data_IF_370531660127
#
_entry.id   IF_370531660127
#
_cell.length_a   1.000
_cell.length_b   1.000
_cell.length_c   1.000
_cell.angle_alpha   90.00
_cell.angle_beta   90.00
_cell.angle_gamma   90.00
#
_symmetry.space_group_name_H-M   'P 1'
#
loop_
_entity.id
_entity.type
_entity.pdbx_description
1 polymer ?
#
# COMPACT_ATOMS: atom_id res chain seq x y z
N UNK A 1 -8.52 -7.98 31.00
CA UNK A 1 -9.20 -8.59 31.38
C UNK A 1 -8.82 -9.94 30.98
N UNK A 2 -8.40 -11.12 31.59
CA UNK A 2 -7.81 -12.35 31.22
C UNK A 2 -8.82 -13.37 30.67
N UNK A 3 -8.58 -13.43 30.16
CA UNK A 3 -9.57 -14.72 28.73
C UNK A 3 -9.00 -16.03 29.37
N UNK A 4 -10.58 -16.08 29.78
CA UNK A 4 -10.81 -17.69 30.41
C UNK A 4 -11.15 -18.72 29.30
N UNK A 5 -10.46 -19.43 29.66
CA UNK A 5 -10.43 -21.07 28.43
C UNK A 5 -11.96 -21.15 28.47
N UNK A 6 -12.42 -21.29 27.06
CA UNK A 6 -13.82 -22.08 26.95
C UNK A 6 -14.09 -23.06 27.91
N UNK A 7 -15.32 -23.48 28.23
CA UNK A 7 -15.84 -24.34 28.80
C UNK A 7 -15.43 -25.66 28.51
N UNK A 8 -16.02 -25.88 27.00
CA UNK A 8 -15.74 -26.71 26.40
C UNK A 8 -14.55 -27.49 26.34
N UNK A 9 -13.60 -26.92 27.02
CA UNK A 9 -12.01 -27.75 26.90
C UNK A 9 -11.62 -28.45 28.23
N UNK A 10 -12.76 -28.44 28.78
CA UNK A 10 -12.76 -28.96 30.09
C UNK A 10 -13.04 -30.35 30.04
N UNK A 11 -12.86 -31.52 31.24
CA UNK A 11 -12.93 -33.04 30.95
C UNK A 11 -14.37 -32.41 32.00
N UNK A 12 -15.69 -33.07 31.63
CA UNK A 12 -16.55 -33.26 32.60
C UNK A 12 -16.84 -33.65 34.34
N UNK A 13 -15.61 -34.88 34.20
CA UNK A 13 -15.49 -35.33 35.41
C UNK A 13 -13.92 -34.67 36.06
N UNK A 14 -13.20 -33.98 35.50
CA UNK A 14 -11.78 -33.58 36.31
C UNK A 14 -11.65 -32.28 36.36
N UNK A 15 -13.00 -31.69 35.53
CA UNK A 15 -12.57 -29.80 35.53
C UNK A 15 -11.73 -29.59 35.17
N UNK A 16 -10.49 -30.38 34.27
CA UNK A 16 -9.48 -29.87 33.91
C UNK A 16 -9.19 -30.24 32.72
N UNK A 17 -8.46 -28.97 31.97
CA UNK A 17 -8.42 -29.23 30.09
C UNK A 17 -7.69 -30.48 29.64
N UNK A 18 -8.81 -30.84 28.57
CA UNK A 18 -8.10 -32.29 27.94
C UNK A 18 -7.15 -32.16 27.62
N UNK A 19 -6.65 -33.71 27.73
CA UNK A 19 -5.05 -33.48 27.13
C UNK A 19 -4.99 -35.01 26.07
N UNK A 20 -6.21 -35.61 26.47
CA UNK A 20 -6.46 -36.70 25.36
C UNK A 20 -8.01 -36.79 25.04
N UNK A 21 -8.69 -36.27 24.71
CA UNK A 21 -10.34 -35.85 24.59
C UNK A 21 -10.56 -37.14 23.78
N UNK A 22 -11.63 -37.97 24.36
CA UNK A 22 -12.37 -39.14 23.70
C UNK A 22 -14.15 -39.35 23.79
N UNK A 23 -14.21 -39.47 22.90
CA UNK A 23 -15.82 -39.98 22.84
C UNK A 23 -16.41 -40.46 22.81
N UNK A 24 -17.91 -40.83 23.68
CA UNK A 24 -18.42 -42.02 24.08
C UNK A 24 -19.37 -42.28 23.25
N UNK A 25 -19.84 -43.43 23.13
CA UNK A 25 -21.09 -43.39 22.09
C UNK A 25 -22.48 -43.14 22.40
N UNK A 26 -22.55 -42.00 23.31
CA UNK A 26 -23.06 -40.85 24.03
C UNK A 26 -23.28 -39.31 23.37
N UNK A 27 -21.96 -39.45 22.37
CA UNK A 27 -21.68 -38.18 22.20
C UNK A 27 -21.06 -36.78 22.75
N UNK A 28 -21.07 -37.13 23.87
CA UNK A 28 -19.91 -36.41 25.18
C UNK A 28 -18.62 -37.06 25.11
N UNK A 29 -17.41 -35.64 25.30
CA UNK A 29 -16.25 -35.73 24.92
C UNK A 29 -15.59 -36.29 26.56
N UNK A 30 -14.63 -36.48 26.81
CA UNK A 30 -14.01 -36.41 28.12
C UNK A 30 -12.35 -36.70 27.86
N UNK A 31 -11.90 -36.43 29.31
CA UNK A 31 -10.28 -36.75 28.78
C UNK A 31 -10.26 -38.38 28.92
N UNK A 32 -9.58 -38.50 28.36
CA UNK A 32 -9.52 -40.28 28.47
C UNK A 32 -8.94 -41.15 29.65
N UNK A 33 -7.90 -40.54 30.74
CA UNK A 33 -7.80 -40.94 31.90
C UNK A 33 -8.28 -40.82 32.87
N UNK A 34 -9.57 -39.74 32.67
CA UNK A 34 -10.70 -39.71 33.67
C UNK A 34 -12.00 -40.52 33.39
N UNK A 35 -12.24 -40.60 31.90
CA UNK A 35 -13.23 -41.57 31.64
C UNK A 35 -13.05 -42.92 32.07
N UNK A 36 -11.70 -43.24 31.60
CA UNK A 36 -11.25 -45.02 31.70
C UNK A 36 -11.42 -45.18 33.71
N UNK A 37 -10.98 -44.08 34.24
CA UNK A 37 -11.01 -44.47 35.70
C UNK A 37 -12.31 -44.59 36.40
N UNK A 38 -13.44 -43.64 35.84
CA UNK A 38 -14.82 -44.28 35.91
C UNK A 38 -15.82 -45.72 35.74
N UNK A 39 -14.80 -45.58 34.02
CA UNK A 39 -15.30 -47.38 34.29
C UNK A 39 -14.59 -48.17 34.82
N UNK A 40 -13.95 -48.15 35.13
CA UNK A 40 -12.26 -49.38 35.93
C UNK A 40 -13.45 -49.37 37.07
N UNK A 41 -14.08 -48.34 37.76
CA UNK A 41 -14.88 -48.30 39.03
C UNK A 41 -16.12 -49.40 39.01
N UNK A 42 -16.54 -49.71 37.86
CA UNK A 42 -17.97 -50.69 37.58
C UNK A 42 -18.59 -49.31 37.07
N UNK A 43 -18.53 -48.31 37.16
CA UNK A 43 -19.68 -47.51 36.56
C UNK A 43 -20.12 -47.58 34.76
N UNK A 44 -21.59 -48.24 34.84
CA UNK A 44 -21.88 -48.58 33.24
C UNK A 44 -22.61 -47.23 32.73
N UNK A 45 -22.90 -46.38 33.17
CA UNK A 45 -23.44 -45.02 33.43
C UNK A 45 -22.47 -43.87 32.27
N UNK A 46 -23.49 -43.19 31.79
CA UNK A 46 -22.83 -41.79 30.91
C UNK A 46 -22.90 -41.00 32.10
N UNK A 47 -21.68 -40.49 32.41
CA UNK A 47 -21.27 -39.52 33.44
C UNK A 47 -22.09 -38.17 33.27
N UNK A 48 -22.53 -37.40 32.23
CA UNK A 48 -23.48 -36.29 31.61
C UNK A 48 -24.74 -36.92 31.80
N UNK A 49 -24.90 -37.71 31.07
CA UNK A 49 -26.64 -38.40 30.16
C UNK A 49 -27.27 -39.24 31.39
N UNK A 50 -26.59 -40.05 32.01
CA UNK A 50 -27.00 -41.14 33.35
C UNK A 50 -27.43 -41.71 32.59
N UNK A 51 -27.32 -42.20 31.04
CA UNK A 51 -28.02 -43.13 30.63
C UNK A 51 -27.18 -44.55 30.53
N UNK A 52 -27.29 -45.97 30.24
CA UNK A 52 -26.78 -46.51 30.73
C UNK A 52 -25.48 -47.16 29.38
N UNK A 53 -24.46 -47.29 29.37
CA UNK A 53 -23.33 -47.75 28.24
C UNK A 53 -23.69 -49.18 27.92
N UNK A 54 -23.07 -49.30 26.51
CA UNK A 54 -23.18 -50.66 26.40
C UNK A 54 -22.25 -51.38 27.26
N UNK A 55 -22.57 -53.07 26.80
CA UNK A 55 -21.53 -53.97 28.06
C UNK A 55 -20.22 -53.37 27.59
N UNK A 56 -19.45 -53.14 26.42
CA UNK A 56 -18.10 -52.98 26.07
C UNK A 56 -17.98 -50.87 25.40
N UNK A 57 -18.07 -50.37 25.85
CA UNK A 57 -18.13 -48.68 25.45
C UNK A 57 -16.29 -48.73 24.79
N UNK A 58 -16.99 -48.10 23.49
CA UNK A 58 -15.10 -47.66 23.14
C UNK A 58 -15.30 -46.52 23.47
N UNK A 59 -14.15 -46.13 22.92
CA UNK A 59 -13.56 -44.34 23.26
C UNK A 59 -13.29 -44.04 22.17
N UNK A 60 -13.90 -43.21 21.37
CA UNK A 60 -13.15 -42.87 20.10
C UNK A 60 -12.41 -41.43 20.46
N UNK A 61 -11.21 -41.47 20.06
CA UNK A 61 -10.18 -40.55 20.23
C UNK A 61 -11.23 -39.02 18.89
N UNK A 62 -10.79 -38.09 20.00
CA UNK A 62 -11.18 -36.38 19.23
C UNK A 62 -10.07 -35.70 18.93
N UNK A 63 -9.50 -36.28 17.66
CA UNK A 63 -8.55 -35.59 17.03
C UNK A 63 -9.04 -33.81 16.92
N UNK A 64 -9.81 -33.85 16.46
CA UNK A 64 -10.42 -31.97 16.43
C UNK A 64 -10.49 -31.47 17.80
N UNK A 65 -11.14 -32.02 18.36
CA UNK A 65 -10.61 -30.86 19.78
C UNK A 65 -9.29 -30.95 20.74
N UNK A 66 -8.25 -32.17 20.02
CA UNK A 66 -7.34 -32.14 20.54
C UNK A 66 -6.06 -31.00 19.97
N UNK A 67 -6.36 -31.08 18.73
CA UNK A 67 -6.03 -30.11 17.70
C UNK A 67 -6.09 -28.54 18.46
N UNK A 68 -7.58 -28.24 18.44
CA UNK A 68 -7.97 -26.83 18.84
C UNK A 68 -7.64 -26.78 20.28
N UNK A 69 -7.34 -27.62 21.00
CA UNK A 69 -6.92 -27.30 22.93
C UNK A 69 -5.54 -26.90 22.44
N UNK A 70 -5.01 -27.73 21.95
CA UNK A 70 -3.49 -27.82 21.52
C UNK A 70 -3.03 -26.40 20.60
N UNK A 71 -3.61 -25.84 20.04
CA UNK A 71 -3.47 -24.42 19.12
C UNK A 71 -3.94 -23.17 19.49
N UNK A 72 -4.66 -23.12 21.01
CA UNK A 72 -5.41 -22.19 21.84
C UNK A 72 -4.11 -22.02 23.37
N UNK A 73 -3.52 -23.47 23.53
CA UNK A 73 -2.49 -23.81 24.87
C UNK A 73 -1.30 -22.99 24.06
N UNK A 74 -0.81 -22.80 22.62
CA UNK A 74 0.18 -22.07 22.18
C UNK A 74 -0.54 -21.00 21.65
N UNK A 75 -1.90 -20.96 21.45
CA UNK A 75 -2.10 -19.18 21.22
C UNK A 75 -2.31 -18.72 23.03
N UNK A 76 -1.23 -18.70 23.42
CA UNK A 76 -1.41 -17.86 25.21
C UNK A 76 -1.47 -16.61 24.07
N UNK A 77 -2.43 -15.72 25.13
CA UNK A 77 -2.50 -13.83 24.70
C UNK A 77 -0.90 -13.71 24.51
N UNK A 78 -0.37 -13.03 23.46
CA UNK A 78 1.30 -12.36 23.16
C UNK A 78 1.39 -11.97 25.05
N UNK A 79 2.03 -12.16 25.61
CA UNK A 79 2.80 -11.68 26.98
C UNK A 79 3.06 -10.49 26.18
N UNK A 80 2.79 -9.07 26.66
CA UNK A 80 2.66 -7.88 26.26
C UNK A 80 4.44 -7.69 26.01
N UNK A 81 4.63 -7.87 24.67
CA UNK A 81 5.67 -7.57 24.18
C UNK A 81 6.25 -6.16 24.86
N UNK A 82 7.27 -6.72 25.78
CA UNK A 82 7.95 -4.87 26.08
C UNK A 82 8.30 -4.40 24.60
N UNK A 83 7.88 -3.44 24.70
CA UNK A 83 7.93 -3.12 23.89
C UNK A 83 9.19 -1.77 23.72
N UNK A 84 10.06 -1.56 23.12
CA UNK A 84 11.13 -1.23 23.58
C UNK A 84 11.17 0.39 24.05
N UNK A 85 12.02 0.71 24.89
CA UNK A 85 11.48 1.83 25.62
C UNK A 85 11.92 3.38 24.55
N UNK A 86 10.93 3.51 24.10
CA UNK A 86 11.88 4.64 22.95
C UNK A 86 12.67 5.89 23.16
N UNK A 87 12.89 6.16 24.61
CA UNK A 87 14.03 7.21 24.84
C UNK A 87 15.44 6.39 25.00
N UNK A 88 15.53 5.06 25.04
CA UNK A 88 17.22 4.19 24.97
C UNK A 88 17.12 4.17 23.96
N UNK A 89 16.41 3.82 22.82
CA UNK A 89 16.55 4.05 21.78
C UNK A 89 16.89 4.84 20.73
N UNK A 90 15.96 6.24 20.97
CA UNK A 90 16.64 7.49 20.77
C UNK A 90 17.67 8.00 20.83
N UNK A 91 18.17 7.40 22.34
CA UNK A 91 19.75 7.95 22.43
C UNK A 91 20.70 7.28 21.84
N UNK A 92 20.54 6.21 21.58
CA UNK A 92 21.85 5.41 20.33
C UNK A 92 21.33 6.12 19.09
N UNK A 93 19.74 6.10 18.53
CA UNK A 93 20.38 7.14 17.05
C UNK A 93 20.75 8.10 17.12
N UNK A 94 20.78 9.00 18.33
CA UNK A 94 21.01 10.43 18.54
C UNK A 94 22.14 10.67 18.88
N UNK A 95 22.78 9.82 19.68
CA UNK A 95 24.56 9.63 20.16
C UNK A 95 25.36 9.98 19.28
N UNK A 96 26.58 10.57 18.95
CA UNK A 96 27.39 10.08 18.10
C UNK A 96 28.37 9.99 18.39
N UNK A 97 29.00 8.92 19.39
CA UNK A 97 29.41 7.83 19.87
C UNK A 97 29.23 6.38 19.45
N UNK A 98 27.61 6.23 19.30
CA UNK A 98 26.88 5.00 18.72
C UNK A 98 27.69 4.83 17.56
N UNK A 99 28.20 2.96 17.30
CA UNK A 99 28.59 2.72 16.07
C UNK A 99 27.22 2.90 15.22
N UNK A 100 27.51 2.33 13.82
CA UNK A 100 27.13 2.80 12.44
C UNK A 100 26.06 1.27 13.00
N UNK A 101 26.75 0.18 13.32
CA UNK A 101 25.86 -1.50 13.73
C UNK A 101 24.90 -0.71 14.64
N UNK A 102 25.39 -0.57 15.95
CA UNK A 102 24.13 -0.14 16.70
C UNK A 102 22.66 0.76 16.18
N UNK A 103 22.99 1.47 15.72
CA UNK A 103 22.18 2.80 15.13
C UNK A 103 20.98 1.86 13.81
N UNK A 104 21.89 0.70 13.31
CA UNK A 104 20.92 -0.23 12.58
C UNK A 104 20.49 -1.16 12.86
N UNK A 105 20.95 -1.53 14.07
CA UNK A 105 20.42 -2.41 15.04
C UNK A 105 18.98 -2.52 15.52
N UNK A 106 18.82 -0.95 15.93
CA UNK A 106 17.81 0.10 16.55
C UNK A 106 16.82 0.22 15.48
N UNK A 107 17.82 0.55 14.33
CA UNK A 107 16.49 0.86 13.16
C UNK A 107 15.56 -0.31 12.88
N UNK A 108 16.32 -1.58 13.15
CA UNK A 108 15.65 -3.39 12.40
C UNK A 108 15.20 -3.64 13.28
N UNK A 109 15.18 -3.09 14.81
CA UNK A 109 13.92 -2.91 15.77
C UNK A 109 12.65 -2.55 15.55
N UNK A 110 13.15 -0.84 15.59
CA UNK A 110 11.70 -0.57 15.41
C UNK A 110 11.05 -0.28 14.22
N UNK A 111 11.82 -0.74 12.76
CA UNK A 111 10.79 -1.05 11.82
C UNK A 111 9.64 -2.08 11.62
N UNK A 112 9.67 -3.29 12.55
CA UNK A 112 8.64 -4.45 12.52
C UNK A 112 7.60 -3.75 13.12
N UNK A 113 7.82 -3.53 14.25
CA UNK A 113 6.76 -3.03 15.04
C UNK A 113 5.80 -1.90 14.50
N UNK A 114 6.94 -0.80 14.18
CA UNK A 114 5.83 0.55 13.72
C UNK A 114 5.62 0.29 12.64
N UNK A 115 5.62 -1.15 11.40
CA UNK A 115 4.46 -1.38 10.37
C UNK A 115 3.57 -1.72 11.07
N UNK A 116 3.53 -2.68 11.95
CA UNK A 116 2.38 -3.56 12.44
C UNK A 116 1.29 -2.61 13.53
N UNK A 117 1.37 -1.99 14.55
CA UNK A 117 1.30 -1.71 15.27
C UNK A 117 1.37 0.27 15.50
N UNK A 118 -0.37 0.59 15.13
CA UNK A 118 -0.40 2.51 15.35
C UNK A 118 -0.27 3.31 16.56
N UNK A 119 -0.53 2.04 17.71
CA UNK A 119 -0.28 2.72 19.12
C UNK A 119 1.50 2.85 19.43
N UNK A 120 2.21 2.08 18.70
CA UNK A 120 3.47 1.95 18.73
C UNK A 120 3.91 3.31 17.79
N UNK A 121 3.14 3.08 16.97
CA UNK A 121 3.46 4.61 15.68
C UNK A 121 3.65 6.10 16.88
N UNK A 122 2.47 5.83 17.30
CA UNK A 122 1.85 7.20 18.09
C UNK A 122 3.08 7.58 19.02
N UNK A 123 3.43 6.63 19.99
CA UNK A 123 4.04 6.56 20.98
C UNK A 123 5.55 7.04 20.92
N UNK A 124 6.11 6.27 18.93
CA UNK A 124 7.46 6.96 19.08
C UNK A 124 7.15 8.69 18.28
N UNK A 125 6.19 8.69 17.58
CA UNK A 125 6.27 10.51 17.49
C UNK A 125 6.45 11.04 18.62
N UNK A 126 5.78 11.00 20.08
CA UNK A 126 5.14 11.69 21.08
C UNK A 126 6.76 11.98 21.74
N UNK A 127 7.58 10.59 21.37
CA UNK A 127 8.89 10.71 22.03
C UNK A 127 10.01 11.22 21.27
N UNK A 128 9.58 12.24 20.35
CA UNK A 128 10.52 13.17 19.54
C UNK A 128 11.59 12.14 18.45
N UNK A 129 11.05 10.57 18.51
CA UNK A 129 12.02 10.24 17.52
C UNK A 129 12.18 10.36 16.13
N UNK A 130 11.11 11.14 15.85
CA UNK A 130 11.56 11.97 14.59
C UNK A 130 12.55 12.63 13.98
N UNK A 131 12.76 13.49 15.03
CA UNK A 131 14.14 14.03 14.48
C UNK A 131 15.46 13.57 14.09
N UNK A 132 15.78 12.30 15.51
CA UNK A 132 16.65 11.70 15.01
C UNK A 132 17.01 10.75 13.84
N UNK A 133 15.45 10.13 13.60
CA UNK A 133 15.56 9.51 12.61
C UNK A 133 15.60 10.04 10.76
N UNK A 134 15.26 11.27 11.06
CA UNK A 134 15.58 12.30 9.78
C UNK A 134 17.26 12.53 10.01
N UNK A 135 18.12 12.60 10.45
CA UNK A 135 19.51 12.78 10.80
C UNK A 135 19.68 11.65 10.38
N UNK A 136 19.08 10.12 10.43
CA UNK A 136 19.56 9.25 10.27
C UNK A 136 19.24 8.97 8.63
N UNK A 137 17.98 9.47 7.88
CA UNK A 137 17.72 9.97 6.80
C UNK A 137 19.09 10.13 5.73
N UNK A 138 19.97 11.34 6.75
CA UNK A 138 20.83 12.04 6.01
C UNK A 138 22.31 11.47 6.31
N UNK A 139 22.22 10.18 6.57
CA UNK A 139 23.42 9.31 6.78
C UNK A 139 24.45 9.44 5.32
N UNK A 140 25.51 9.02 5.44
CA UNK A 140 26.27 8.79 3.86
C UNK A 140 26.16 7.12 4.07
N UNK A 141 26.24 6.72 5.15
CA UNK A 141 25.71 4.93 5.12
C UNK A 141 24.25 4.32 4.24
N UNK A 142 24.86 3.88 3.50
CA UNK A 142 22.84 3.43 2.65
C UNK A 142 22.15 2.60 3.64
N UNK A 143 22.74 1.60 4.46
CA UNK A 143 21.66 0.75 5.33
C UNK A 143 21.05 1.71 5.96
N UNK A 144 21.42 2.38 6.95
CA UNK A 144 21.14 3.71 7.65
C UNK A 144 19.96 3.80 6.85
N UNK A 145 20.46 4.90 5.96
CA UNK A 145 19.88 5.83 5.27
C UNK A 145 18.52 5.16 4.88
N UNK A 146 18.42 4.11 4.34
CA UNK A 146 17.29 3.05 3.68
C UNK A 146 16.59 2.56 5.10
N UNK A 147 16.91 2.18 6.02
CA UNK A 147 16.19 2.01 7.09
C UNK A 147 15.32 2.79 8.59
N UNK A 148 16.06 3.99 8.27
CA UNK A 148 15.75 5.33 8.48
C UNK A 148 14.28 6.08 7.87
N UNK A 149 14.33 6.14 6.51
CA UNK A 149 13.73 6.05 5.15
C UNK A 149 12.07 5.14 5.54
N UNK A 150 12.73 3.86 5.88
CA UNK A 150 11.49 2.46 6.31
C UNK A 150 10.25 3.06 7.25
N UNK A 151 11.63 3.77 8.83
CA UNK A 151 10.59 4.01 9.63
C UNK A 151 9.93 5.04 9.56
N UNK A 152 10.26 6.10 8.99
CA UNK A 152 9.95 7.00 8.50
C UNK A 152 8.47 6.92 7.73
N UNK A 153 8.69 5.74 6.84
CA UNK A 153 7.59 5.88 6.05
C UNK A 153 6.56 4.82 7.06
N UNK A 154 6.85 4.23 7.85
CA UNK A 154 5.91 3.51 8.42
C UNK A 154 5.32 4.88 9.46
N UNK A 155 5.87 5.71 10.41
CA UNK A 155 5.51 6.76 10.93
C UNK A 155 4.32 7.52 10.28
N UNK A 156 4.39 7.49 8.87
CA UNK A 156 3.87 8.15 7.66
C UNK A 156 2.31 7.74 7.29
N UNK A 157 2.39 6.16 8.11
CA UNK A 157 0.99 5.73 7.75
C UNK A 157 -0.54 5.95 8.80
N UNK A 158 0.06 6.98 9.99
CA UNK A 158 -0.65 7.83 10.36
C UNK A 158 -1.39 9.08 9.64
N UNK A 159 -2.41 9.08 9.34
CA UNK A 159 -2.86 10.86 8.34
C UNK A 159 -2.42 11.71 9.61
N UNK A 160 -2.69 11.44 10.63
CA UNK A 160 -2.27 13.13 12.10
C UNK A 160 -1.29 13.01 12.22
N UNK A 161 0.13 12.16 11.77
CA UNK A 161 1.41 12.45 11.19
C UNK A 161 2.07 13.24 10.34
N UNK A 162 1.09 13.12 9.11
CA UNK A 162 1.96 13.75 7.83
C UNK A 162 2.40 14.78 7.92
N UNK A 163 1.77 15.87 8.62
CA UNK A 163 1.36 17.29 8.64
C UNK A 163 2.74 17.68 9.48
N UNK A 164 2.69 16.83 10.64
CA UNK A 164 4.24 17.15 11.65
C UNK A 164 5.11 16.83 11.18
N UNK A 165 4.99 15.34 10.25
CA UNK A 165 6.56 14.88 9.74
C UNK A 165 6.87 16.53 8.91
N UNK A 166 6.35 16.98 7.99
CA UNK A 166 6.62 18.01 7.32
C UNK A 166 7.35 19.53 7.69
N UNK A 167 6.41 19.53 9.01
CA UNK A 167 7.05 20.73 10.12
C UNK A 167 8.20 19.85 10.42
N UNK A 168 8.60 18.83 10.56
CA UNK A 168 9.93 18.53 11.34
C UNK A 168 10.77 18.22 10.06
N UNK A 169 10.45 18.70 9.06
CA UNK A 169 11.87 18.91 7.88
C UNK A 169 11.90 17.46 6.71
N UNK A 170 10.76 16.66 6.80
CA UNK A 170 10.90 15.46 6.15
C UNK A 170 11.46 15.83 4.60
N UNK A 171 10.26 16.31 4.33
CA UNK A 171 10.69 16.96 2.75
C UNK A 171 11.98 16.66 2.24
N UNK A 172 12.99 17.52 3.15
CA UNK A 172 14.59 18.05 2.83
C UNK A 172 15.26 16.81 2.77
N UNK A 173 14.77 15.99 3.57
CA UNK A 173 15.41 14.61 3.62
C UNK A 173 15.22 13.52 2.89
N UNK A 174 14.21 13.61 2.36
CA UNK A 174 13.63 13.08 1.75
C UNK A 174 14.38 12.78 -0.04
N UNK A 175 13.98 14.24 -0.63
CA UNK A 175 14.28 14.64 -1.55
C UNK A 175 15.56 14.63 -1.87
N UNK A 176 16.89 14.60 -0.65
CA UNK A 176 18.25 14.39 -0.79
C UNK A 176 18.14 13.19 -1.12
N UNK A 177 17.49 12.06 -0.31
CA UNK A 177 17.84 10.65 -0.32
C UNK A 177 17.65 10.37 -1.99
N UNK A 178 16.02 11.14 -2.68
CA UNK A 178 15.87 10.87 -3.83
C UNK A 178 16.74 11.08 -5.27
N UNK A 179 17.52 11.43 -4.76
CA UNK A 179 18.45 12.37 -5.57
C UNK A 179 19.94 11.60 -5.34
N UNK A 180 20.35 11.27 -4.28
CA UNK A 180 21.36 10.52 -4.37
C UNK A 180 21.49 8.87 -3.56
N UNK A 181 20.27 8.72 -3.40
CA UNK A 181 20.21 7.38 -2.45
C UNK A 181 20.68 6.17 -3.84
N UNK A 182 20.88 4.96 -3.29
CA UNK A 182 20.92 3.70 -3.41
C UNK A 182 19.30 3.46 -4.10
N UNK A 183 19.14 2.93 -5.61
CA UNK A 183 17.94 2.73 -6.14
C UNK A 183 16.74 1.97 -5.10
N UNK A 184 17.23 1.78 -4.15
CA UNK A 184 16.30 1.11 -2.95
C UNK A 184 15.44 2.14 -1.83
N UNK A 185 16.56 3.20 -1.78
CA UNK A 185 16.44 4.46 -1.03
C UNK A 185 15.52 5.91 -2.17
N UNK A 186 15.68 5.61 -3.25
CA UNK A 186 14.96 6.33 -4.27
C UNK A 186 13.71 6.17 -4.50
N UNK A 187 13.30 4.73 -4.48
CA UNK A 187 11.87 3.78 -4.28
C UNK A 187 11.41 4.92 -3.14
N UNK A 188 12.15 4.12 -1.79
CA UNK A 188 11.38 4.33 -0.94
C UNK A 188 10.90 6.18 -0.31
N UNK A 189 12.06 7.24 -0.86
CA UNK A 189 11.82 8.09 -0.93
C UNK A 189 10.39 8.65 -1.72
N UNK A 190 10.90 8.31 -2.53
CA UNK A 190 9.53 8.44 -3.60
C UNK A 190 7.76 7.89 -2.78
N UNK A 191 7.89 6.59 -2.39
CA UNK A 191 6.97 6.31 -1.79
C UNK A 191 6.38 6.83 -0.49
N UNK A 192 7.53 7.48 0.51
CA UNK A 192 7.46 8.38 1.26
C UNK A 192 6.69 9.87 0.79
N UNK A 193 6.75 10.49 -0.19
CA UNK A 193 6.30 11.71 -1.10
C UNK A 193 4.99 11.28 -1.23
N UNK A 194 4.53 9.94 -1.82
CA UNK A 194 2.85 9.44 -1.87
C UNK A 194 2.32 9.51 -0.89
N UNK A 195 2.92 8.90 0.34
CA UNK A 195 1.87 8.88 1.80
C UNK A 195 1.94 10.43 1.87
N UNK A 196 2.50 11.48 1.54
CA UNK A 196 2.66 12.78 2.21
C UNK A 196 1.70 13.48 1.53
N UNK A 197 1.54 13.37 0.14
CA UNK A 197 0.99 14.04 -0.59
C UNK A 197 -0.61 13.49 -0.25
N UNK A 198 -0.82 12.62 0.84
CA UNK A 198 -2.46 12.31 0.60
C UNK A 198 -3.06 13.70 1.68
N UNK A 199 -1.81 14.56 2.08
CA UNK A 199 -2.88 15.53 2.57
C UNK A 199 -2.44 16.50 1.44
N UNK A 200 -3.95 17.47 1.44
CA UNK A 200 -4.05 18.58 0.26
C UNK A 200 -2.83 19.57 0.85
N UNK A 201 -2.56 20.09 1.80
CA UNK A 201 -1.65 21.18 2.23
C UNK A 201 -0.06 20.75 1.81
N UNK A 202 0.26 19.17 1.45
CA UNK A 202 1.46 18.65 1.92
C UNK A 202 1.79 18.83 0.44
N UNK A 203 0.57 18.63 -0.61
CA UNK A 203 0.75 18.40 -2.22
C UNK A 203 1.78 19.66 -2.38
N UNK A 204 1.07 20.81 -2.40
CA UNK A 204 1.74 22.46 -2.58
C UNK A 204 3.17 22.80 -2.06
N UNK A 205 3.13 22.22 -0.80
CA UNK A 205 4.60 22.22 -0.04
C UNK A 205 5.54 21.35 -0.67
N UNK A 206 5.70 20.11 -0.97
CA UNK A 206 6.24 19.01 -1.55
C UNK A 206 6.73 19.45 -2.64
N UNK A 207 5.56 20.01 -3.74
CA UNK A 207 6.06 19.77 -5.20
C UNK A 207 6.53 21.36 -5.19
N UNK A 208 6.28 22.16 -4.53
CA UNK A 208 6.89 23.79 -4.33
C UNK A 208 8.84 23.65 -4.09
N UNK A 209 8.87 22.25 -3.24
CA UNK A 209 10.55 22.51 -2.81
C UNK A 209 11.38 21.82 -3.97
N UNK A 210 12.65 22.86 -3.72
CA UNK A 210 13.53 22.67 -5.01
C UNK A 210 13.88 20.82 -4.70
N UNK A 211 13.81 20.88 -6.45
CA UNK A 211 14.16 19.09 -7.08
C UNK A 211 13.38 18.09 -6.82
N UNK A 212 12.02 18.57 -5.76
CA UNK A 212 11.33 17.50 -5.44
C UNK A 212 10.78 16.93 -6.42
N UNK A 213 10.32 17.69 -7.28
CA UNK A 213 9.50 17.29 -8.39
C UNK A 213 10.57 16.86 -10.41
N UNK A 214 11.67 17.14 -10.38
CA UNK A 214 12.80 17.20 -10.66
C UNK A 214 13.19 15.85 -10.35
N UNK A 215 13.45 15.20 -9.23
CA UNK A 215 14.01 14.47 -8.58
C UNK A 215 12.88 12.75 -9.08
N UNK A 216 11.75 13.00 -8.87
CA UNK A 216 10.80 12.06 -9.32
C UNK A 216 10.98 12.11 -10.97
N UNK A 217 10.92 13.21 -11.70
CA UNK A 217 10.90 12.75 -13.25
C UNK A 217 12.41 12.25 -13.52
N UNK A 218 13.72 12.45 -13.06
CA UNK A 218 14.88 11.13 -13.58
C UNK A 218 14.69 10.28 -12.62
N UNK A 219 13.80 9.86 -11.32
CA UNK A 219 13.60 8.52 -10.99
C UNK A 219 12.80 8.05 -12.25
N UNK A 220 11.60 8.57 -12.74
CA UNK A 220 11.16 8.25 -13.98
C UNK A 220 12.02 7.35 -15.26
N UNK A 221 13.01 8.66 -15.46
CA UNK A 221 13.80 8.20 -16.62
C UNK A 221 15.16 7.11 -16.42
N UNK A 222 15.32 7.08 -14.97
CA UNK A 222 16.75 6.34 -15.12
C UNK A 222 16.94 5.25 -13.90
N UNK A 223 15.46 5.36 -13.47
CA UNK A 223 14.49 3.88 -12.44
C UNK A 223 14.72 2.61 -12.71
N UNK A 224 15.21 1.84 -11.97
CA UNK A 224 14.69 0.48 -11.92
C UNK A 224 13.09 0.12 -12.23
N UNK A 225 12.42 -0.83 -12.16
CA UNK A 225 11.22 -1.17 -12.75
C UNK A 225 10.50 -0.55 -11.56
N UNK A 226 11.31 -1.33 -10.12
CA UNK A 226 10.48 -0.53 -8.92
C UNK A 226 10.45 1.40 -8.57
N UNK A 227 11.67 1.40 -8.75
CA UNK A 227 11.39 2.89 -8.77
C UNK A 227 10.82 4.02 -9.77
N UNK A 228 10.48 3.71 -11.40
CA UNK A 228 9.68 3.97 -12.01
C UNK A 228 8.27 3.80 -11.68
N UNK A 229 7.70 2.86 -10.74
CA UNK A 229 6.69 2.71 -10.66
C UNK A 229 5.81 3.97 -9.41
N UNK A 230 7.20 3.70 -8.11
CA UNK A 230 7.00 4.54 -7.16
C UNK A 230 6.96 6.19 -7.61
N UNK A 231 7.75 6.03 -8.82
CA UNK A 231 7.89 8.00 -8.87
C UNK A 231 6.18 8.64 -9.69
N UNK A 232 6.50 7.17 -10.57
CA UNK A 232 4.99 7.91 -11.52
C UNK A 232 3.53 7.79 -10.32
N UNK A 233 3.36 7.36 -8.97
CA UNK A 233 2.53 7.06 -8.26
C UNK A 233 3.09 8.40 -7.25
N UNK A 234 3.90 8.82 -7.03
CA UNK A 234 4.11 10.05 -6.48
C UNK A 234 3.88 11.23 -6.96
N UNK A 235 3.98 11.27 -8.67
CA UNK A 235 3.63 12.20 -9.53
C UNK A 235 1.88 12.07 -9.57
N UNK A 236 1.50 11.17 -10.20
CA UNK A 236 0.20 11.30 -9.89
C UNK A 236 -0.69 12.07 -8.33
N UNK A 237 -0.06 11.54 -7.50
CA UNK A 237 -0.66 11.98 -6.19
C UNK A 237 -0.46 13.68 -6.03
N UNK A 238 1.16 13.79 -6.44
CA UNK A 238 1.49 15.44 -6.38
C UNK A 238 0.69 16.27 -7.60
N UNK A 239 0.58 15.60 -9.00
CA UNK A 239 0.09 16.46 -9.71
C UNK A 239 -1.61 16.76 -9.69
N UNK A 240 -2.76 16.05 -8.98
CA UNK A 240 -3.85 16.47 -8.36
C UNK A 240 -3.57 17.79 -7.37
N UNK A 241 -2.93 18.65 -7.49
CA UNK A 241 -2.49 20.05 -7.46
C UNK A 241 -2.48 20.61 -8.83
N UNK A 242 -3.18 21.58 -8.81
CA UNK A 242 -2.66 22.14 -10.34
C UNK A 242 -1.51 22.52 -10.42
N UNK A 243 -0.60 23.10 -9.59
CA UNK A 243 0.88 24.09 -10.31
C UNK A 243 1.87 22.64 -10.19
N UNK A 244 1.53 21.82 -8.98
CA UNK A 244 2.52 21.07 -9.91
C UNK A 244 2.37 20.08 -10.88
N UNK A 245 1.28 20.27 -12.04
CA UNK A 245 1.14 19.56 -13.25
C UNK A 245 1.85 20.66 -13.83
N UNK A 246 2.11 21.91 -13.98
CA UNK A 246 3.12 23.09 -14.62
C UNK A 246 4.49 22.24 -13.92
N UNK A 247 4.96 22.56 -12.96
CA UNK A 247 6.41 21.91 -12.25
C UNK A 247 6.89 20.97 -12.65
N UNK A 248 5.85 19.68 -12.93
CA UNK A 248 6.32 18.49 -14.04
C UNK A 248 6.18 18.28 -15.05
N UNK A 249 5.70 18.96 -15.82
CA UNK A 249 5.45 19.64 -17.27
C UNK A 249 7.25 20.27 -18.05
N UNK A 250 7.69 20.95 -17.08
CA UNK A 250 8.65 22.01 -17.00
C UNK A 250 10.00 20.87 -16.81
N UNK A 251 9.86 19.92 -16.22
CA UNK A 251 10.93 19.23 -15.46
C UNK A 251 10.66 18.11 -16.86
N UNK A 252 10.39 18.01 -17.92
CA UNK A 252 10.62 17.23 -19.09
C UNK A 252 9.74 15.52 -19.06
N UNK A 253 8.53 15.79 -17.84
CA UNK A 253 8.01 14.84 -17.47
C UNK A 253 7.00 14.22 -18.47
N UNK A 254 6.56 14.84 -19.51
CA UNK A 254 5.42 14.46 -20.11
C UNK A 254 6.59 13.38 -21.60
N UNK A 255 7.25 13.58 -21.97
CA UNK A 255 7.76 12.77 -23.14
C UNK A 255 8.67 11.15 -22.46
N UNK A 256 8.83 11.20 -21.43
CA UNK A 256 9.12 9.57 -20.31
C UNK A 256 7.80 8.89 -20.15
N UNK A 257 6.76 9.62 -19.80
CA UNK A 257 5.41 9.52 -19.27
C UNK A 257 4.97 8.92 -20.45
N UNK A 258 4.57 9.27 -21.71
CA UNK A 258 4.23 8.87 -22.96
C UNK A 258 4.94 7.67 -23.34
N UNK A 259 6.41 7.26 -23.42
CA UNK A 259 6.79 5.89 -23.21
C UNK A 259 6.85 5.07 -22.68
N UNK A 260 7.13 5.38 -21.51
CA UNK A 260 5.76 4.14 -20.09
C UNK A 260 4.41 3.71 -20.84
N UNK A 261 3.50 4.77 -21.17
CA UNK A 261 2.39 4.55 -21.03
C UNK A 261 2.46 3.50 -22.30
N UNK A 262 3.56 3.63 -23.90
CA UNK A 262 3.15 2.94 -24.25
C UNK A 262 3.75 1.50 -24.24
N UNK A 263 4.94 1.44 -23.41
CA UNK A 263 5.21 0.14 -22.57
C UNK A 263 3.95 -0.50 -21.33
N UNK A 264 3.09 0.00 -21.09
CA UNK A 264 2.01 -0.52 -20.25
C UNK A 264 1.48 0.14 -18.79
N UNK A 265 2.41 0.73 -19.05
CA UNK A 265 2.96 1.57 -17.70
C UNK A 265 1.30 2.48 -17.18
N UNK A 266 0.30 1.63 -16.64
CA UNK A 266 -1.34 2.13 -16.59
C UNK A 266 -1.00 4.25 -15.72
N UNK A 267 -0.12 3.73 -14.46
CA UNK A 267 0.01 4.80 -13.95
C UNK A 267 0.56 5.94 -14.87
N UNK A 268 1.07 5.87 -16.02
CA UNK A 268 1.81 6.66 -16.78
C UNK A 268 0.48 7.86 -17.25
N UNK A 269 -0.37 6.90 -18.21
CA UNK A 269 -1.66 7.83 -18.15
C UNK A 269 -1.98 8.72 -17.24
N UNK A 270 -2.51 7.87 -16.48
CA UNK A 270 -3.04 8.58 -15.41
C UNK A 270 -2.17 9.53 -14.76
N UNK A 271 -0.87 9.94 -14.39
CA UNK A 271 -0.47 10.78 -14.92
C UNK A 271 -0.77 11.92 -16.01
N UNK A 272 -0.33 11.26 -17.19
CA UNK A 272 -0.58 12.48 -18.45
C UNK A 272 -2.41 12.83 -18.15
N UNK A 273 -3.29 11.91 -18.14
CA UNK A 273 -4.36 12.63 -18.23
C UNK A 273 -4.72 14.27 -17.05
N UNK A 274 -3.84 14.01 -16.21
CA UNK A 274 -3.96 15.03 -14.93
C UNK A 274 -2.94 16.17 -15.58
N UNK A 275 -1.60 15.84 -16.40
CA UNK A 275 -1.22 17.09 -17.12
C UNK A 275 -1.86 17.82 -18.25
N UNK A 276 -2.97 17.17 -18.86
CA UNK A 276 -3.77 17.35 -20.24
C UNK A 276 -4.61 18.53 -19.21
N UNK A 277 -4.92 19.00 -17.70
CA UNK A 277 -5.77 19.36 -17.46
C UNK A 277 -4.69 20.48 -18.13
N UNK A 278 -3.86 21.15 -17.66
CA UNK A 278 -3.09 22.32 -17.54
C UNK A 278 -2.68 22.82 -19.15
N UNK A 279 -2.84 23.87 -19.55
CA UNK A 279 -2.15 24.14 -21.22
C UNK A 279 -0.89 23.66 -21.40
N UNK A 280 -0.15 23.92 -20.68
CA UNK A 280 1.35 23.59 -20.95
C UNK A 280 1.49 22.22 -20.97
N UNK A 281 0.55 20.92 -20.60
CA UNK A 281 1.39 20.09 -20.83
C UNK A 281 -0.27 19.02 -21.85
N UNK A 282 -1.04 20.16 -22.47
CA UNK A 282 -1.85 19.63 -23.94
C UNK A 282 -0.52 20.10 -24.75
N UNK A 283 0.26 21.31 -25.04
CA UNK A 283 0.99 21.82 -25.77
C UNK A 283 2.26 20.50 -26.05
N UNK A 284 2.94 20.08 -24.87
CA UNK A 284 3.68 19.68 -24.95
C UNK A 284 3.09 17.99 -25.20
N UNK A 285 1.98 17.67 -24.97
CA UNK A 285 1.62 16.45 -25.78
C UNK A 285 1.39 16.35 -26.76
N UNK A 286 0.72 17.31 -27.79
CA UNK A 286 0.76 18.14 -29.24
C UNK A 286 1.52 17.87 -29.82
N UNK A 287 2.76 17.94 -29.42
CA UNK A 287 3.97 17.91 -30.14
C UNK A 287 4.71 16.72 -30.03
N UNK A 288 4.25 15.94 -29.35
CA UNK A 288 4.72 14.34 -29.73
C UNK A 288 3.59 13.60 -30.63
N UNK A 289 4.57 13.42 -31.56
CA UNK A 289 4.20 12.61 -32.23
C UNK A 289 4.43 11.13 -32.07
N UNK A 290 2.83 10.55 -32.30
CA UNK A 290 2.43 9.74 -32.40
C UNK A 290 1.49 9.23 -30.85
N UNK A 291 1.45 10.24 -30.00
CA UNK A 291 1.21 10.82 -29.05
C UNK A 291 -0.39 9.85 -28.62
N UNK A 292 -0.87 10.46 -29.74
CA UNK A 292 -2.47 10.16 -30.18
C UNK A 292 -2.69 8.01 -30.38
N UNK A 293 -1.73 7.59 -31.06
CA UNK A 293 -1.29 5.87 -31.25
C UNK A 293 -1.06 5.50 -30.22
N UNK A 294 -0.42 6.20 -28.87
CA UNK A 294 -0.34 5.41 -27.61
C UNK A 294 -1.66 5.35 -26.96
N UNK A 295 -2.45 6.57 -26.69
CA UNK A 295 -3.49 6.19 -26.40
C UNK A 295 -4.77 5.29 -26.94
N UNK A 296 -4.68 5.24 -28.27
CA UNK A 296 -4.99 4.18 -28.90
C UNK A 296 -5.23 2.98 -28.61
N UNK A 297 -3.61 2.56 -28.52
CA UNK A 297 -3.25 1.02 -27.93
C UNK A 297 -3.79 0.95 -26.34
N UNK A 298 -3.80 1.90 -26.10
CA UNK A 298 -4.34 1.88 -24.13
C UNK A 298 -5.52 1.62 -24.69
N UNK A 299 -6.59 2.28 -25.33
CA UNK A 299 -7.58 2.31 -25.57
C UNK A 299 -8.32 0.98 -25.69
N UNK A 300 -7.27 -0.21 -26.65
CA UNK A 300 -7.73 -0.94 -27.18
C UNK A 300 -7.48 -2.52 -26.21
N UNK A 301 -6.49 -2.11 -24.72
CA UNK A 301 -5.38 -3.30 -24.80
C UNK A 301 -5.62 -3.12 -23.20
N UNK A 302 -5.63 -1.81 -22.42
CA UNK A 302 -5.52 -0.95 -21.28
C UNK A 302 -6.65 -1.75 -20.24
N UNK A 303 -6.61 -1.74 -18.87
CA UNK A 303 -7.67 -1.64 -18.09
C UNK A 303 -8.62 -1.07 -18.10
N UNK A 304 -9.52 -0.90 -17.33
CA UNK A 304 -10.80 -0.22 -17.49
C UNK A 304 -10.41 1.37 -16.74
N UNK A 305 -9.12 1.93 -15.99
CA UNK A 305 -9.21 2.95 -15.43
C UNK A 305 -8.07 3.06 -16.35
N UNK A 306 -6.99 2.61 -17.04
CA UNK A 306 -6.36 2.92 -18.36
C UNK A 306 -7.23 3.73 -19.23
N UNK A 307 -8.21 3.24 -19.41
CA UNK A 307 -9.48 3.09 -20.65
C UNK A 307 -10.07 4.56 -20.34
N UNK A 308 -10.36 4.91 -19.35
CA UNK A 308 -10.97 5.89 -18.45
C UNK A 308 -10.57 7.47 -18.86
N UNK A 309 -8.51 7.14 -18.03
CA UNK A 309 -7.76 8.04 -18.31
C UNK A 309 -7.37 8.41 -19.76
N UNK A 310 -6.79 7.53 -20.58
CA UNK A 310 -6.69 7.86 -22.23
C UNK A 310 -7.91 8.60 -22.97
N UNK A 311 -9.67 8.20 -22.35
CA UNK A 311 -10.18 9.17 -22.83
C UNK A 311 -10.97 10.31 -22.68
N UNK A 312 -10.27 10.22 -20.97
CA UNK A 312 -9.97 11.89 -20.64
C UNK A 312 -8.84 12.87 -20.61
N UNK A 313 -8.02 12.20 -21.56
CA UNK A 313 -6.81 12.96 -22.13
C UNK A 313 -7.06 13.11 -23.43
N UNK A 314 -7.59 12.59 -24.13
CA UNK A 314 -8.37 12.48 -25.73
C UNK A 314 -8.99 13.41 -26.04
N UNK A 315 -10.51 13.70 -24.78
CA UNK A 315 -11.25 14.67 -24.92
C UNK A 315 -10.36 16.14 -24.24
N UNK A 316 -9.43 16.36 -23.53
CA UNK A 316 -8.86 17.46 -23.02
C UNK A 316 -8.29 17.67 -24.57
N UNK A 317 -7.46 17.15 -24.98
CA UNK A 317 -6.93 17.87 -26.43
C UNK A 317 -7.59 18.17 -27.55
N UNK A 318 -8.76 17.13 -28.03
CA UNK A 318 -9.58 17.23 -28.94
C UNK A 318 -10.42 18.63 -28.84
N UNK A 319 -10.74 18.69 -27.65
CA UNK A 319 -11.72 20.03 -27.09
C UNK A 319 -10.86 21.35 -27.79
N UNK A 320 -9.20 21.11 -27.32
CA UNK A 320 -8.51 22.50 -27.71
C UNK A 320 -7.63 22.59 -29.04
N UNK A 321 -7.62 21.51 -29.72
CA UNK A 321 -6.76 21.64 -31.34
C UNK A 321 -7.19 20.99 -32.10
N UNK A 322 -7.84 21.17 -33.77
CA UNK A 322 -8.26 20.58 -34.20
C UNK A 322 -7.34 19.90 -34.62
N UNK A 323 -6.34 19.75 -35.29
CA UNK A 323 -4.92 19.14 -35.61
C UNK A 323 -4.96 17.94 -34.54
N UNK A 324 -5.34 17.78 -33.13
CA UNK A 324 -5.80 16.66 -32.62
C UNK A 324 -6.91 15.97 -32.81
N UNK A 325 -8.21 16.79 -33.10
CA UNK A 325 -9.11 16.22 -34.03
C UNK A 325 -9.10 15.36 -34.93
N UNK A 326 -7.94 15.71 -35.68
CA UNK A 326 -8.19 15.08 -37.24
C UNK A 326 -7.10 14.19 -36.93
N UNK A 327 -5.97 13.82 -35.93
CA UNK A 327 -5.30 12.96 -36.00
C UNK A 327 -5.91 11.80 -35.43
N UNK A 328 -6.67 11.67 -34.33
CA UNK A 328 -8.05 11.23 -33.89
C UNK A 328 -8.71 10.35 -34.35
N UNK A 329 -9.32 11.28 -35.90
CA UNK A 329 -9.94 10.70 -36.46
C UNK A 329 -9.15 9.52 -37.85
N UNK A 330 -7.97 10.26 -37.84
CA UNK A 330 -7.18 9.23 -38.79
C UNK A 330 -6.97 7.74 -38.13
N UNK A 331 -6.84 7.93 -36.61
CA UNK A 331 -6.73 6.53 -35.84
C UNK A 331 -8.13 5.95 -35.39
N UNK A 332 -9.41 6.66 -36.34
CA UNK A 332 -10.66 5.81 -35.93
C UNK A 332 -10.61 5.94 -34.54
N UNK A 333 -10.63 6.83 -33.90
CA UNK A 333 -11.27 6.48 -32.71
C UNK A 333 -12.39 6.48 -32.48
N UNK A 334 -13.06 7.44 -33.19
CA UNK A 334 -14.94 7.49 -33.27
C UNK A 334 -15.10 5.83 -33.45
N UNK A 335 -14.84 4.71 -33.90
CA UNK A 335 -15.19 3.50 -34.04
C UNK A 335 -14.98 2.93 -32.92
N UNK A 336 -13.36 2.97 -31.98
CA UNK A 336 -13.01 2.46 -30.81
C UNK A 336 -14.19 3.16 -29.52
N UNK A 337 -14.54 4.25 -29.67
CA UNK A 337 -15.54 4.83 -28.79
C UNK A 337 -16.61 4.93 -29.47
N UNK A 338 -17.24 4.31 -29.86
CA UNK A 338 -18.71 3.40 -30.14
C UNK A 338 -18.68 1.90 -29.24
N UNK A 339 -17.74 1.36 -29.15
CA UNK A 339 -17.93 0.33 -28.48
C UNK A 339 -17.79 0.27 -27.07
N UNK A 340 -17.90 1.62 -26.68
CA UNK A 340 -17.37 1.91 -24.95
C UNK A 340 -18.40 2.50 -24.70
N UNK A 341 -20.03 2.76 -25.91
CA UNK A 341 -21.37 3.53 -25.57
C UNK A 341 -22.18 2.57 -24.23
N UNK A 342 -21.66 1.00 -24.01
CA UNK A 342 -22.63 0.13 -23.67
C UNK A 342 -21.74 0.00 -22.29
N UNK A 343 -20.36 0.45 -22.16
CA UNK A 343 -19.62 0.03 -20.91
C UNK A 343 -20.25 0.11 -19.95
N UNK A 344 -19.61 -1.16 -18.79
CA UNK A 344 -20.94 -0.77 -17.34
C UNK A 344 -20.10 0.35 -16.48
N UNK A 345 -19.01 0.91 -16.53
CA UNK A 345 -18.16 1.88 -16.17
C UNK A 345 -19.18 3.40 -16.54
N UNK A 346 -19.55 4.34 -15.80
CA UNK A 346 -20.69 5.21 -16.57
C UNK A 346 -19.44 6.42 -16.51
N UNK A 347 -17.94 6.50 -16.16
CA UNK A 347 -17.43 7.71 -16.82
C UNK A 347 -16.59 7.38 -17.79
N UNK A 348 -16.12 5.84 -18.10
CA UNK A 348 -15.92 4.86 -19.66
C UNK A 348 -17.05 5.93 -20.90
N UNK A 349 -18.20 5.49 -20.18
CA UNK A 349 -19.38 5.77 -21.50
C UNK A 349 -19.53 7.19 -21.76
N UNK A 350 -19.62 7.80 -20.30
CA UNK A 350 -19.90 9.58 -20.53
C UNK A 350 -18.38 10.15 -21.47
N UNK A 351 -17.25 9.73 -21.13
CA UNK A 351 -15.75 10.53 -22.12
C UNK A 351 -15.91 9.97 -23.68
N UNK A 352 -16.57 8.40 -23.37
CA UNK A 352 -16.80 7.88 -24.78
C UNK A 352 -17.45 8.96 -25.64
N UNK A 353 -18.74 9.33 -25.63
CA UNK A 353 -19.54 9.98 -25.91
C UNK A 353 -19.22 11.62 -26.05
N UNK A 354 -18.69 12.14 -25.12
CA UNK A 354 -18.59 13.40 -25.37
C UNK A 354 -17.21 13.49 -25.94
N UNK A 355 -16.21 12.48 -26.12
CA UNK A 355 -15.03 12.18 -27.73
C UNK A 355 -15.65 12.37 -28.90
N UNK A 356 -17.14 11.24 -28.89
CA UNK A 356 -17.70 11.28 -30.47
C UNK A 356 -18.38 12.55 -30.94
N UNK A 357 -18.86 13.02 -30.15
CA UNK A 357 -19.40 14.46 -30.31
C UNK A 357 -17.97 15.86 -30.08
N UNK A 358 -17.17 15.44 -29.80
CA UNK A 358 -16.16 16.54 -30.27
C UNK A 358 -15.40 16.57 -31.72
N UNK A 359 -15.41 15.12 -32.12
CA UNK A 359 -14.81 14.62 -33.08
C UNK A 359 -15.67 15.11 -34.39
N UNK A 360 -16.97 14.68 -34.22
CA UNK A 360 -18.46 15.16 -35.41
C UNK A 360 -18.26 17.11 -35.39
N UNK A 361 -17.92 17.52 -34.44
CA UNK A 361 -17.95 19.02 -34.63
C UNK A 361 -17.06 19.14 -35.86
N UNK A 362 -15.68 18.89 -36.27
CA UNK A 362 -15.18 19.04 -37.31
C UNK A 362 -15.65 18.63 -38.80
N UNK A 363 -16.17 19.45 -39.62
CA UNK A 363 -16.28 19.21 -40.62
C UNK A 363 -15.32 18.63 -41.60
N UNK A 364 -15.36 17.65 -42.77
CA UNK A 364 -14.28 17.37 -43.59
C UNK A 364 -14.34 18.62 -44.27
N UNK A 365 -13.54 19.67 -44.59
CA UNK A 365 -13.30 20.48 -45.71
C UNK A 365 -12.20 19.59 -46.40
N UNK A 366 -13.16 18.93 -47.27
CA UNK A 366 -11.85 18.03 -48.25
C UNK A 366 -11.15 18.67 -48.78
#
# INVERSE_FOLDING_TARGET
MATQLPDDFKCPISLEIMSDPVILSSGHTFDRSSIQRWLDTGNRTCPITKLPLPQHPSLIPNHALRSLISNFTLSSPPKPESLPEPQAIISILTSPFSSIDSKLDSLNQLNPLSKRNPAFRQRLTDSGVVSAVLNCVGSLDPNIKESALSLLLNLSLDDDNKVGLVAEGAIARVVSALQGGTPNCKALAATMLTSLAVVEVNKGTIGAYPYAVRGLVTLLRDGNGRGKKEAATALYALCSFPDNQRRAVECGSVPILVEMADSGVERAVEVLSLLAKCREGREEMERLDGFVGVLVRVLLNGSPRGVQHALSTLNSLCSCNEGMRWQAKREEIEEICLGFLEDENEKIRRNASSLIQALQRCQLTG
#
